data_IF_936245688196
#
_entry.id   IF_936245688196
#
_cell.length_a   1.000
_cell.length_b   1.000
_cell.length_c   1.000
_cell.angle_alpha   90.00
_cell.angle_beta   90.00
_cell.angle_gamma   90.00
#
_symmetry.space_group_name_H-M   'P 1'
#
loop_
_entity.id
_entity.type
_entity.pdbx_description
1 polymer ?
#
# COMPACT_ATOMS: atom_id res chain seq x y z
N UNK A 1 2.61 -3.96 8.55
CA UNK A 1 3.40 -4.99 7.52
C UNK A 1 2.41 -6.00 7.06
N UNK A 2 2.18 -5.78 5.70
CA UNK A 2 1.68 -6.99 4.58
C UNK A 2 2.26 -7.88 4.25
N UNK A 3 2.33 -9.32 4.03
CA UNK A 3 3.01 -10.18 2.98
C UNK A 3 2.22 -9.47 1.66
N UNK A 4 3.56 -9.80 1.31
CA UNK A 4 2.87 -9.61 -0.62
C UNK A 4 3.03 -10.62 -1.49
N UNK A 5 2.50 -11.24 -2.32
CA UNK A 5 3.29 -12.56 -2.91
C UNK A 5 4.35 -12.18 -3.88
N UNK A 6 3.84 -11.19 -4.72
CA UNK A 6 4.99 -10.59 -5.96
C UNK A 6 4.98 -9.06 -5.95
N UNK A 7 6.91 -9.05 -5.48
CA UNK A 7 6.81 -7.54 -5.69
C UNK A 7 7.37 -7.03 -6.65
N UNK A 8 7.25 -7.63 -7.85
CA UNK A 8 7.01 -7.21 -9.43
C UNK A 8 5.66 -6.72 -9.49
N UNK A 9 4.78 -7.12 -8.89
CA UNK A 9 3.48 -6.25 -9.00
C UNK A 9 3.11 -5.87 -7.77
N UNK A 10 3.36 -5.65 -6.89
CA UNK A 10 3.15 -4.65 -5.61
C UNK A 10 3.52 -3.40 -5.74
N UNK A 11 5.17 -3.32 -6.05
CA UNK A 11 5.83 -2.53 -6.18
C UNK A 11 5.15 -1.14 -6.85
N UNK A 12 5.03 -1.50 -8.38
CA UNK A 12 5.05 -0.67 -9.17
C UNK A 12 3.23 -0.08 -9.23
N UNK A 13 2.32 -1.02 -7.92
CA UNK A 13 0.90 -0.84 -7.82
C UNK A 13 1.20 0.36 -6.56
N UNK A 14 2.07 -0.08 -5.61
CA UNK A 14 1.84 1.18 -4.74
C UNK A 14 2.76 2.61 -5.19
N UNK A 15 3.61 2.26 -5.89
CA UNK A 15 4.37 3.53 -6.26
C UNK A 15 3.49 4.37 -7.34
N UNK A 16 3.14 3.59 -8.57
CA UNK A 16 2.18 4.41 -9.13
C UNK A 16 0.52 4.67 -9.06
N UNK A 17 -0.30 4.04 -8.29
CA UNK A 17 -1.61 4.00 -7.25
C UNK A 17 -1.40 4.84 -6.21
N UNK A 18 -0.56 4.30 -5.22
CA UNK A 18 -0.99 5.18 -4.19
C UNK A 18 0.10 6.46 -4.26
N UNK A 19 1.34 6.49 -4.90
CA UNK A 19 2.25 7.41 -5.21
C UNK A 19 3.21 7.28 -3.88
N UNK A 20 3.92 6.23 -3.27
CA UNK A 20 4.64 5.98 -2.26
C UNK A 20 5.74 5.50 -2.79
N UNK A 21 6.85 5.51 -2.29
CA UNK A 21 8.48 5.62 -2.49
C UNK A 21 9.27 4.40 -1.75
N UNK A 22 9.62 3.28 -2.28
CA UNK A 22 11.02 2.36 -1.52
C UNK A 22 11.94 3.14 -0.87
N UNK A 23 11.91 3.33 0.24
CA UNK A 23 12.48 4.20 1.23
C UNK A 23 13.83 3.18 1.79
N UNK A 24 13.53 1.69 1.83
CA UNK A 24 14.26 1.24 2.24
C UNK A 24 14.27 -0.50 1.65
N UNK A 25 14.46 -1.30 1.38
CA UNK A 25 15.23 -2.83 1.11
C UNK A 25 16.07 -3.41 2.04
N UNK A 26 15.15 -4.33 2.80
CA UNK A 26 16.01 -5.21 3.83
C UNK A 26 16.08 -6.49 3.81
N UNK A 27 17.22 -6.90 3.24
CA UNK A 27 16.70 -8.52 2.56
C UNK A 27 17.41 -9.19 3.74
N UNK A 28 16.32 -10.44 3.86
CA UNK A 28 16.41 -11.63 4.67
C UNK A 28 17.01 -12.77 4.44
N UNK A 29 17.00 -14.11 5.17
CA UNK A 29 17.70 -15.46 4.42
C UNK A 29 16.51 -15.58 2.95
N UNK A 30 15.07 -16.11 3.11
CA UNK A 30 14.18 -16.55 2.32
C UNK A 30 13.00 -15.76 2.35
N UNK A 31 13.12 -14.07 2.92
CA UNK A 31 12.22 -13.16 2.35
C UNK A 31 13.09 -11.54 1.98
N UNK A 32 12.36 -10.91 1.77
CA UNK A 32 12.54 -9.40 1.46
C UNK A 32 11.32 -8.38 1.75
N UNK A 33 12.29 -7.82 2.82
CA UNK A 33 11.18 -6.56 3.22
C UNK A 33 11.41 -5.34 2.34
N UNK A 34 10.31 -4.69 1.53
CA UNK A 34 10.27 -3.18 1.01
C UNK A 34 9.30 -2.57 2.14
N UNK A 35 10.20 -1.43 2.52
CA UNK A 35 9.84 -0.08 3.41
C UNK A 35 9.17 0.73 2.55
N UNK A 36 7.83 1.45 2.67
CA UNK A 36 7.23 2.15 1.65
C UNK A 36 6.38 3.26 2.66
N UNK A 37 6.98 4.57 1.86
CA UNK A 37 6.02 5.87 2.53
C UNK A 37 5.82 7.18 1.56
N UNK A 38 5.17 7.88 2.03
CA UNK A 38 4.24 9.10 1.09
C UNK A 38 6.02 10.12 0.77
N UNK A 39 6.19 10.59 -0.23
CA UNK A 39 7.43 11.53 -0.15
C UNK A 39 7.12 13.03 0.41
N UNK A 40 5.81 13.37 0.50
CA UNK A 40 5.60 14.73 1.47
C UNK A 40 5.88 14.41 2.93
N UNK A 41 6.16 13.04 3.48
CA UNK A 41 7.15 13.34 4.49
C UNK A 41 8.32 13.52 4.55
N UNK A 42 9.02 13.44 3.11
CA UNK A 42 10.40 14.11 2.89
C UNK A 42 10.46 15.47 4.02
N UNK A 43 9.45 16.52 3.41
CA UNK A 43 9.13 17.53 3.48
C UNK A 43 8.79 18.41 5.20
N UNK A 44 8.38 17.83 5.85
CA UNK A 44 8.10 17.45 7.03
C UNK A 44 9.45 17.24 8.28
N UNK A 45 10.16 16.51 7.34
CA UNK A 45 11.88 16.32 8.08
C UNK A 45 13.01 17.68 7.70
N UNK A 46 12.29 18.29 6.59
CA UNK A 46 13.48 19.50 6.41
C UNK A 46 14.53 19.35 5.48
N UNK A 47 13.97 18.17 4.34
CA UNK A 47 14.63 17.54 3.50
C UNK A 47 14.16 17.70 1.99
N UNK A 48 14.51 18.48 1.48
CA UNK A 48 14.04 18.22 -0.12
C UNK A 48 15.01 17.44 -0.85
N UNK A 49 14.02 16.21 -1.36
CA UNK A 49 15.38 15.29 -2.46
C UNK A 49 16.30 14.85 -1.27
N UNK A 50 16.15 13.81 0.20
CA UNK A 50 16.90 12.89 0.63
C UNK A 50 17.96 11.81 -0.16
N UNK A 51 18.97 11.50 0.08
CA UNK A 51 19.78 10.71 -0.95
C UNK A 51 19.22 9.22 0.07
N UNK A 52 19.27 8.18 -0.79
CA UNK A 52 19.40 6.37 -0.96
C UNK A 52 19.79 6.28 0.86
N UNK A 53 20.97 6.90 1.40
CA UNK A 53 21.23 6.58 2.70
C UNK A 53 20.40 7.08 3.70
N UNK A 54 19.85 8.29 3.78
CA UNK A 54 18.98 9.09 4.58
C UNK A 54 17.68 8.53 4.29
N UNK A 55 17.18 8.02 3.37
CA UNK A 55 15.73 7.40 3.16
C UNK A 55 15.85 6.41 3.81
N UNK A 56 17.06 5.21 3.70
CA UNK A 56 17.16 4.39 4.55
C UNK A 56 16.84 4.22 5.68
N UNK A 57 17.55 5.14 6.49
CA UNK A 57 17.40 5.71 7.92
C UNK A 57 16.49 5.92 8.59
N UNK A 58 15.85 6.34 7.94
CA UNK A 58 13.78 7.00 8.02
C UNK A 58 13.03 5.95 8.41
N UNK A 59 13.40 4.81 7.42
CA UNK A 59 12.68 3.26 7.99
C UNK A 59 11.97 3.40 9.05
N UNK A 60 12.29 3.60 10.34
CA UNK A 60 12.37 3.25 11.98
C UNK A 60 12.12 5.05 12.43
N UNK A 61 12.38 6.19 11.39
CA UNK A 61 12.58 7.39 12.12
C UNK A 61 11.02 8.38 11.48
N UNK A 62 10.28 7.51 11.23
CA UNK A 62 9.40 8.29 10.51
C UNK A 62 7.58 7.83 10.94
N UNK A 63 7.13 8.29 10.66
CA UNK A 63 5.35 7.45 10.92
C UNK A 63 5.09 6.83 9.52
N UNK A 64 3.54 6.71 9.41
CA UNK A 64 3.11 6.19 7.89
C UNK A 64 4.11 5.48 7.24
N UNK A 65 4.86 4.13 7.46
CA UNK A 65 6.27 3.48 6.61
C UNK A 65 5.14 1.91 6.78
N UNK A 66 4.46 1.72 5.86
CA UNK A 66 4.23 0.06 5.12
C UNK A 66 5.58 -0.81 4.90
N UNK A 67 5.70 -1.48 5.35
CA UNK A 67 6.35 -2.79 5.24
C UNK A 67 5.77 -3.70 4.69
N UNK A 68 6.21 -3.93 3.19
CA UNK A 68 5.79 -5.25 2.34
C UNK A 68 6.71 -6.67 2.71
N UNK A 69 6.26 -7.46 3.10
CA UNK A 69 7.46 -8.63 3.22
C UNK A 69 6.93 -9.43 2.22
N UNK A 70 8.06 -9.92 1.32
CA UNK A 70 7.88 -11.11 -0.09
C UNK A 70 8.81 -12.16 0.25
N UNK A 71 7.59 -12.88 0.79
CA UNK A 71 8.59 -14.44 0.87
C UNK A 71 9.12 -14.51 -0.44
N UNK A 72 10.11 -15.32 -0.89
CA UNK A 72 10.86 -15.78 -1.90
C UNK A 72 9.98 -16.96 -2.49
N UNK A 73 9.77 -17.02 -3.64
CA UNK A 73 8.74 -18.13 -4.85
C UNK A 73 7.62 -18.12 -4.37
N UNK A 74 7.03 -17.41 -3.51
CA UNK A 74 5.31 -17.11 -3.46
C UNK A 74 5.10 -16.78 -5.08
N UNK A 75 5.75 -16.07 -5.82
CA UNK A 75 4.82 -15.52 -7.12
C UNK A 75 4.97 -16.68 -8.05
N UNK A 76 6.08 -18.01 -7.91
CA UNK A 76 5.98 -19.41 -8.58
C UNK A 76 5.49 -20.20 -7.88
N UNK A 77 5.25 -20.20 -6.85
CA UNK A 77 4.16 -21.63 -6.32
C UNK A 77 2.90 -21.66 -6.89
N UNK A 78 2.35 -22.66 -7.46
CA UNK A 78 1.24 -22.96 -8.28
C UNK A 78 0.09 -22.85 -7.18
N UNK A 79 0.90 -23.84 -6.15
CA UNK A 79 -0.21 -23.84 -4.70
C UNK A 79 -0.51 -22.86 -4.01
N UNK A 80 0.36 -21.96 -4.02
CA UNK A 80 0.00 -20.61 -3.19
C UNK A 80 -1.07 -19.85 -3.63
N UNK A 81 -2.04 -20.19 -2.60
CA UNK A 81 -3.67 -19.49 -3.15
C UNK A 81 -3.52 -18.02 -2.65
N UNK A 82 -2.28 -17.18 -2.23
CA UNK A 82 -2.26 -15.52 -1.64
C UNK A 82 -2.53 -15.76 -0.76
N UNK A 83 -1.81 -14.74 0.30
CA UNK A 83 -2.47 -13.98 1.68
C UNK A 83 -3.69 -14.02 1.70
N UNK A 84 -4.26 -13.75 2.55
CA UNK A 84 -5.35 -13.90 3.86
C UNK A 84 -5.76 -12.45 4.36
N UNK A 85 -6.47 -11.28 3.39
CA UNK A 85 -6.47 -10.49 3.69
C UNK A 85 -7.02 -9.75 5.08
N UNK A 86 -7.68 -10.45 5.71
CA UNK A 86 -8.25 -10.32 7.54
C UNK A 86 -9.78 -10.04 6.79
N UNK A 87 -10.31 -10.00 5.78
CA UNK A 87 -12.20 -9.33 5.50
C UNK A 87 -12.98 -10.83 5.65
N UNK A 88 -12.64 -11.81 5.59
CA UNK A 88 -12.92 -13.25 5.31
C UNK A 88 -13.03 -14.19 5.83
N UNK A 89 -14.37 -14.75 6.03
CA UNK A 89 -14.46 -16.15 7.36
C UNK A 89 -13.26 -17.31 6.57
N UNK A 90 -12.59 -18.35 7.27
CA UNK A 90 -12.79 -17.39 8.43
C UNK A 90 -11.81 -16.61 9.59
N UNK A 91 -10.66 -16.42 8.90
CA UNK A 91 -10.16 -15.63 9.55
C UNK A 91 -10.01 -14.13 9.49
N UNK A 92 -11.00 -13.44 10.03
CA UNK A 92 -11.36 -11.99 9.83
C UNK A 92 -10.20 -11.73 11.02
N UNK A 93 -9.55 -10.14 10.81
CA UNK A 93 -8.85 -9.50 11.88
C UNK A 93 -8.44 -8.41 11.63
N UNK A 94 -7.69 -8.28 10.78
CA UNK A 94 -6.76 -7.07 10.13
C UNK A 94 -7.99 -6.41 9.02
N UNK A 95 -8.34 -5.42 9.11
CA UNK A 95 -8.91 -4.57 8.16
C UNK A 95 -8.31 -4.29 6.75
N UNK A 96 -7.99 -3.12 7.33
CA UNK A 96 -7.41 -1.94 6.08
C UNK A 96 -6.35 -1.13 6.20
N UNK A 97 -5.38 -0.77 5.37
CA UNK A 97 -4.97 0.82 5.76
C UNK A 97 -5.45 2.09 4.78
N UNK A 98 -5.54 3.13 5.49
CA UNK A 98 -6.07 4.39 4.85
C UNK A 98 -5.41 5.40 4.55
N UNK A 99 -5.88 6.07 3.50
CA UNK A 99 -5.15 7.08 2.63
C UNK A 99 -5.71 8.16 2.76
N UNK A 100 -5.69 9.16 3.50
CA UNK A 100 -5.71 10.47 3.16
C UNK A 100 -6.03 11.29 2.01
N UNK A 101 -7.01 11.93 1.12
CA UNK A 101 -6.35 12.47 -0.40
C UNK A 101 -7.46 14.08 -0.18
N UNK A 102 -6.31 14.67 -0.86
CA UNK A 102 -7.57 15.95 -0.83
C UNK A 102 -9.13 16.51 -1.36
N UNK A 103 -8.95 15.33 -2.76
CA UNK A 103 -10.06 15.25 -3.86
C UNK A 103 -10.41 13.32 -3.30
N UNK A 104 -11.22 13.07 -3.23
CA UNK A 104 -11.76 11.84 -3.52
C UNK A 104 -12.60 11.27 -4.83
N UNK A 105 -12.94 12.40 -5.39
CA UNK A 105 -13.81 11.51 -6.98
C UNK A 105 -12.79 12.27 -7.56
N UNK A 106 -11.32 13.28 -7.32
CA UNK A 106 -10.37 13.12 -8.71
C UNK A 106 -9.79 11.63 -8.67
N UNK A 107 -9.30 11.36 -6.82
CA UNK A 107 -8.75 10.21 -6.96
C UNK A 107 -9.38 8.91 -7.19
N UNK A 108 -10.51 9.00 -7.08
CA UNK A 108 -11.13 7.83 -7.32
C UNK A 108 -11.37 7.34 -9.13
N UNK A 109 -11.16 8.72 -10.04
CA UNK A 109 -11.14 8.73 -11.15
C UNK A 109 -10.18 8.53 -11.29
N UNK A 110 -8.58 8.61 -11.65
CA UNK A 110 -7.24 8.88 -11.33
C UNK A 110 -7.39 6.90 -11.08
N UNK A 111 -8.03 5.86 -10.01
CA UNK A 111 -8.11 4.86 -9.73
C UNK A 111 -8.59 3.85 -11.23
N UNK A 112 -9.62 4.63 -11.28
CA UNK A 112 -10.58 4.24 -13.09
C UNK A 112 -9.13 4.46 -13.91
N UNK A 113 -9.01 5.27 -14.23
CA UNK A 113 -7.98 5.56 -15.30
C UNK A 113 -6.55 4.24 -15.59
N UNK A 114 -6.56 4.30 -14.16
CA UNK A 114 -5.07 3.10 -13.99
C UNK A 114 -5.57 1.54 -13.74
N UNK A 115 -7.30 1.10 -14.11
CA UNK A 115 -7.58 0.07 -14.09
C UNK A 115 -7.80 -0.78 -12.21
N UNK A 116 -7.93 0.39 -11.43
CA UNK A 116 -8.03 -0.41 -10.07
C UNK A 116 -8.79 -1.21 -9.82
N UNK A 117 -9.20 -1.92 -9.15
CA UNK A 117 -10.10 -2.41 -8.60
C UNK A 117 -10.70 -2.19 -7.28
N UNK A 118 -11.87 -1.72 -7.05
CA UNK A 118 -12.77 -1.22 -6.47
C UNK A 118 -13.84 -2.48 -5.30
N UNK A 119 -13.81 -2.33 -4.10
CA UNK A 119 -14.06 -2.41 -3.39
C UNK A 119 -15.56 -2.32 -2.73
N UNK A 120 -15.49 -0.95 -2.35
CA UNK A 120 -16.63 -0.02 -2.44
C UNK A 120 -16.48 1.73 -3.45
N UNK A 121 -17.48 1.89 -4.23
CA UNK A 121 -17.09 3.50 -4.60
C UNK A 121 -17.89 4.36 -3.55
N UNK A 122 -17.18 5.46 -3.55
CA UNK A 122 -18.29 6.99 -2.71
C UNK A 122 -20.04 6.52 -2.42
N UNK A 123 -19.63 6.39 -4.26
CA UNK A 123 -21.86 6.09 -4.14
C UNK A 123 -22.39 5.14 -3.40
N UNK A 124 -21.81 3.73 -3.68
CA UNK A 124 -21.69 3.00 -3.10
C UNK A 124 -22.24 2.78 -1.34
N UNK A 125 -23.15 2.52 -0.85
CA UNK A 125 -23.88 2.66 0.67
C UNK A 125 -24.16 4.15 1.00
N UNK A 126 -23.93 4.04 2.47
CA UNK A 126 -24.76 5.59 2.70
C UNK A 126 -23.55 6.22 3.13
N UNK A 127 -22.24 5.85 3.49
CA UNK A 127 -20.96 6.41 3.51
C UNK A 127 -20.34 7.23 2.08
N UNK A 128 -20.83 8.44 1.94
CA UNK A 128 -20.75 9.06 0.02
C UNK A 128 -19.10 9.56 0.86
N UNK A 129 -17.97 10.05 1.68
CA UNK A 129 -16.59 10.15 1.62
C UNK A 129 -15.76 9.23 1.78
N UNK A 130 -15.76 8.01 1.31
CA UNK A 130 -15.02 7.40 1.29
C UNK A 130 -15.63 6.27 0.40
N UNK A 131 -13.92 5.69 -0.42
CA UNK A 131 -14.09 4.54 -0.98
C UNK A 131 -13.14 3.51 -0.48
N UNK A 132 -13.51 2.26 -1.06
CA UNK A 132 -11.85 1.22 -0.88
C UNK A 132 -11.61 0.63 -1.73
N UNK A 133 -10.47 0.40 -2.26
CA UNK A 133 -9.78 -0.27 -3.61
C UNK A 133 -8.97 -1.35 -3.18
N UNK A 134 -8.92 -2.41 -3.84
CA UNK A 134 -7.86 -3.55 -3.46
C UNK A 134 -6.56 -3.58 -4.31
N UNK A 135 -5.79 -3.81 -3.19
CA UNK A 135 -4.22 -3.98 -3.58
C UNK A 135 -3.66 -5.03 -4.57
N UNK A 136 -2.79 -5.39 -5.39
CA UNK A 136 -2.45 -6.80 -5.58
C UNK A 136 -3.09 -8.17 -5.04
N UNK A 137 -2.81 -8.19 -4.04
CA UNK A 137 -2.69 -9.11 -2.96
C UNK A 137 -4.27 -9.38 -2.69
N UNK A 138 -5.65 -8.52 -2.92
CA UNK A 138 -6.51 -8.34 -1.81
C UNK A 138 -6.61 -7.67 -0.63
N UNK A 139 -5.85 -7.01 -0.23
CA UNK A 139 -5.59 -6.10 0.69
C UNK A 139 -7.01 -5.19 0.53
N UNK A 140 -7.40 -4.48 1.80
CA UNK A 140 -8.34 -3.26 1.32
C UNK A 140 -7.52 -2.25 1.42
N UNK A 141 -7.64 -0.94 1.05
CA UNK A 141 -7.22 0.26 1.02
C UNK A 141 -8.05 0.92 0.78
N UNK A 142 -8.99 2.15 2.05
CA UNK A 142 -10.03 3.16 2.46
C UNK A 142 -8.79 4.07 1.53
N UNK A 143 -9.89 4.81 0.99
CA UNK A 143 -9.34 6.28 0.70
C UNK A 143 -10.11 7.07 1.17
N UNK A 144 -10.21 8.55 1.72
CA UNK A 144 -10.65 9.65 2.62
C UNK A 144 -10.75 10.58 1.95
N UNK A 145 -11.63 11.53 2.14
CA UNK A 145 -11.62 12.86 1.89
C UNK A 145 -10.97 13.63 3.18
N UNK A 146 -9.83 14.19 3.11
CA UNK A 146 -9.36 14.97 4.35
C UNK A 146 -10.86 15.40 4.66
N UNK A 147 -11.07 15.92 6.18
CA UNK A 147 -12.15 16.85 6.46
C UNK A 147 -11.48 18.46 6.63
#
# INVERSE_FOLDING_TARGET
MFRIKNPEVSLPWYKEVLGMEVIHEGPGNDFTNFFLAHPSGWTLAGKTNPTSEEKSKMKNQREGVLELCWNHGTEKDPNFKGYVSGNEEPSRGFGHICIAVDDLNAACKRFDDLGVKFKKRPEEGRMRNIAFIFDPDGYWVEIVAKQ
#
